data_IF_026846500346
#
_entry.id   IF_026846500346
#
_cell.length_a   1.000
_cell.length_b   1.000
_cell.length_c   1.000
_cell.angle_alpha   90.00
_cell.angle_beta   90.00
_cell.angle_gamma   90.00
#
_symmetry.space_group_name_H-M   'P 1'
#
loop_
_entity.id
_entity.type
_entity.pdbx_description
1 polymer ?
#
# COMPACT_ATOMS: atom_id res chain seq x y z
N UNK A 1 -3.73 -60.22 24.50
CA UNK A 1 -3.39 -59.14 25.15
C UNK A 1 -2.73 -58.01 24.33
N UNK A 2 -1.62 -58.78 23.66
CA UNK A 2 -0.50 -57.78 22.38
C UNK A 2 -1.57 -56.84 21.81
N UNK A 3 -2.42 -57.72 20.69
CA UNK A 3 -3.59 -57.16 19.71
C UNK A 3 -4.49 -55.79 20.07
N UNK A 4 -4.88 -55.68 21.76
CA UNK A 4 -5.70 -55.18 22.59
C UNK A 4 -5.25 -54.05 22.75
N UNK A 5 -3.80 -53.60 23.56
CA UNK A 5 -2.71 -52.75 23.80
C UNK A 5 -2.67 -51.68 22.85
N UNK A 6 -2.27 -52.60 21.33
CA UNK A 6 -2.24 -51.80 20.31
C UNK A 6 -3.08 -51.11 19.58
N UNK A 7 -4.21 -51.43 19.59
CA UNK A 7 -5.49 -51.29 19.82
C UNK A 7 -5.72 -49.86 20.37
N UNK A 8 -5.94 -50.54 21.59
CA UNK A 8 -5.71 -48.70 22.84
C UNK A 8 -4.62 -47.60 22.85
N UNK A 9 -3.49 -48.36 22.42
CA UNK A 9 -2.41 -47.17 22.17
C UNK A 9 -2.97 -46.00 20.87
N UNK A 10 -3.54 -46.92 19.67
CA UNK A 10 -3.52 -46.36 18.49
C UNK A 10 -4.92 -45.10 18.89
N UNK A 11 -5.88 -45.52 19.80
CA UNK A 11 -6.95 -45.23 19.99
C UNK A 11 -6.62 -43.70 21.25
N UNK A 12 -5.72 -43.70 21.86
CA UNK A 12 -5.18 -42.89 22.81
C UNK A 12 -4.18 -41.90 21.72
N UNK A 13 -3.67 -42.46 21.25
CA UNK A 13 -2.90 -41.35 20.18
C UNK A 13 -4.02 -40.63 19.40
N UNK A 14 -5.26 -41.19 18.98
CA UNK A 14 -5.91 -40.88 18.06
C UNK A 14 -6.88 -39.66 18.91
N UNK A 15 -6.74 -39.66 20.70
CA UNK A 15 -7.55 -38.70 21.76
C UNK A 15 -6.21 -37.70 22.19
N UNK A 16 -5.13 -37.42 21.19
CA UNK A 16 -4.10 -36.90 21.59
C UNK A 16 -4.39 -35.28 20.75
N UNK A 17 -5.82 -34.96 21.18
CA UNK A 17 -6.33 -33.57 20.76
C UNK A 17 -5.51 -32.63 20.79
N UNK A 18 -5.27 -31.89 19.42
CA UNK A 18 -4.87 -30.38 19.33
C UNK A 18 -5.75 -29.43 19.61
N UNK A 19 -5.12 -28.64 20.62
CA UNK A 19 -5.94 -27.41 21.05
C UNK A 19 -5.22 -26.29 20.59
N UNK A 20 -5.56 -26.09 19.15
CA UNK A 20 -5.16 -25.26 18.27
C UNK A 20 -5.84 -23.78 18.09
N UNK A 21 -5.59 -23.12 18.59
CA UNK A 21 -6.03 -21.44 18.47
C UNK A 21 -5.35 -20.20 17.88
N UNK A 22 -6.07 -19.93 16.23
CA UNK A 22 -5.31 -19.31 16.01
C UNK A 22 -5.54 -17.58 16.53
N UNK A 23 -5.01 -16.73 16.78
CA UNK A 23 -5.31 -15.55 18.09
C UNK A 23 -5.35 -14.11 17.42
N UNK A 24 -6.26 -13.48 17.40
CA UNK A 24 -6.64 -12.63 17.96
C UNK A 24 -5.48 -11.52 18.75
N UNK A 25 -4.91 -10.43 17.52
CA UNK A 25 -4.23 -9.30 18.16
C UNK A 25 -4.75 -8.44 18.60
N UNK A 26 -3.70 -8.05 19.38
CA UNK A 26 -3.68 -6.13 20.61
C UNK A 26 -3.86 -5.61 19.61
N UNK A 27 -4.11 -5.40 18.12
CA UNK A 27 -4.15 -4.32 17.12
C UNK A 27 -5.30 -4.79 16.56
N UNK A 28 -5.78 -3.34 16.14
CA UNK A 28 -7.48 -3.81 15.19
C UNK A 28 -7.20 -4.97 14.75
N UNK A 29 -6.32 -4.94 13.83
CA UNK A 29 -6.78 -6.02 12.73
C UNK A 29 -5.36 -7.53 12.74
N UNK A 30 -5.83 -8.16 12.65
CA UNK A 30 -4.73 -9.37 12.11
C UNK A 30 -3.31 -9.06 11.08
N UNK A 31 -2.21 -9.27 11.41
CA UNK A 31 -0.84 -9.70 10.71
C UNK A 31 -1.43 -10.28 9.34
N UNK A 32 -2.21 -10.80 9.16
CA UNK A 32 -2.70 -12.00 8.13
C UNK A 32 -3.69 -11.46 7.29
N UNK A 33 -4.29 -10.10 7.76
CA UNK A 33 -5.28 -9.34 7.36
C UNK A 33 -4.76 -8.63 6.73
N UNK A 34 -3.62 -7.55 6.96
CA UNK A 34 -2.92 -6.70 6.56
C UNK A 34 -2.20 -7.21 5.50
N UNK A 35 -1.78 -8.58 5.65
CA UNK A 35 -0.84 -9.12 4.57
C UNK A 35 -1.72 -9.63 3.03
N UNK A 36 -2.55 -9.89 3.62
CA UNK A 36 -3.65 -10.14 2.14
C UNK A 36 -4.26 -9.20 1.55
N UNK A 37 -4.32 -7.99 2.60
CA UNK A 37 -5.22 -6.90 1.88
C UNK A 37 -3.44 -6.20 0.72
N UNK A 38 -2.43 -6.30 1.89
CA UNK A 38 -0.81 -5.49 0.99
C UNK A 38 -0.64 -6.33 -0.29
N UNK A 39 -0.76 -7.30 -0.39
CA UNK A 39 -0.82 -8.77 -1.17
C UNK A 39 -1.37 -8.21 -2.81
N UNK A 40 -2.93 -8.03 -2.10
CA UNK A 40 -3.43 -7.82 -3.45
C UNK A 40 -3.64 -6.57 -3.55
N UNK A 41 -3.23 -5.69 -3.09
CA UNK A 41 -2.85 -4.41 -3.89
C UNK A 41 -1.55 -4.32 -4.26
N UNK A 42 -0.41 -4.67 -4.25
CA UNK A 42 0.79 -5.29 -4.97
C UNK A 42 0.29 -5.65 -6.27
N UNK A 43 -0.76 -6.96 -6.33
CA UNK A 43 -0.80 -7.69 -7.47
C UNK A 43 -1.81 -6.57 -8.68
N UNK A 44 -2.63 -5.92 -8.07
CA UNK A 44 -3.22 -4.92 -8.77
C UNK A 44 -2.67 -3.82 -9.11
N UNK A 45 -1.84 -3.53 -8.42
CA UNK A 45 -0.24 -2.37 -9.04
C UNK A 45 0.20 -3.00 -10.22
N UNK A 46 0.70 -4.36 -9.93
CA UNK A 46 1.71 -4.69 -11.00
C UNK A 46 0.69 -4.87 -12.33
N UNK A 47 -0.35 -4.71 -12.29
CA UNK A 47 -1.31 -5.27 -13.39
C UNK A 47 -1.53 -3.62 -14.19
N UNK A 48 -1.01 -2.47 -13.72
CA UNK A 48 -0.94 -1.48 -13.89
C UNK A 48 0.11 -0.83 -14.88
N UNK A 49 -0.29 -0.27 -15.96
CA UNK A 49 0.92 0.27 -16.67
C UNK A 49 0.88 1.82 -16.85
N UNK A 50 2.54 1.99 -16.21
CA UNK A 50 3.21 2.95 -15.60
C UNK A 50 4.12 3.92 -16.99
N UNK A 51 4.54 3.02 -17.58
CA UNK A 51 5.01 3.19 -18.80
C UNK A 51 5.18 4.66 -19.42
N UNK A 52 3.88 4.98 -19.66
CA UNK A 52 3.39 6.79 -20.38
C UNK A 52 4.13 7.36 -19.40
N UNK A 53 4.66 7.21 -17.70
CA UNK A 53 4.28 8.40 -16.68
C UNK A 53 6.51 8.64 -17.26
N UNK A 54 7.30 8.23 -17.66
CA UNK A 54 8.32 7.95 -17.93
C UNK A 54 8.98 9.42 -17.84
N UNK A 55 9.88 10.22 -17.23
CA UNK A 55 10.56 11.68 -17.74
C UNK A 55 9.45 12.48 -17.45
N UNK A 56 8.50 12.13 -16.56
CA UNK A 56 7.30 12.99 -16.73
C UNK A 56 7.31 13.15 -15.19
N UNK A 57 7.02 14.71 -14.68
CA UNK A 57 6.80 15.53 -13.64
C UNK A 57 5.07 15.07 -13.10
N UNK A 58 4.92 14.30 -11.93
CA UNK A 58 3.35 13.57 -11.61
C UNK A 58 3.07 13.61 -10.50
N UNK A 59 2.33 14.29 -9.98
CA UNK A 59 1.32 14.23 -8.91
C UNK A 59 0.76 12.91 -8.33
N UNK A 60 0.84 12.51 -7.75
CA UNK A 60 -0.80 11.28 -7.45
C UNK A 60 -1.40 11.98 -6.49
N UNK A 61 -2.71 11.88 -7.05
CA UNK A 61 -3.89 12.55 -6.73
C UNK A 61 -5.04 11.30 -5.52
N UNK A 62 -4.92 11.22 -4.56
CA UNK A 62 -5.47 10.48 -3.94
C UNK A 62 -6.65 10.86 -3.39
N UNK A 63 -7.32 11.72 -3.62
CA UNK A 63 -8.41 12.13 -2.96
C UNK A 63 -9.62 11.12 -2.79
N UNK A 64 -9.94 10.44 -4.18
CA UNK A 64 -10.94 9.45 -4.67
C UNK A 64 -10.64 8.12 -4.00
N UNK A 65 -9.39 8.03 -3.10
CA UNK A 65 -8.89 6.62 -1.93
C UNK A 65 -9.13 6.99 -1.13
N UNK A 66 -10.89 6.54 -0.60
CA UNK A 66 -11.06 6.83 0.64
C UNK A 66 -11.14 4.72 1.22
N UNK A 67 -10.22 4.18 1.60
CA UNK A 67 -10.43 2.93 1.56
C UNK A 67 -9.00 2.23 2.59
N UNK A 68 -9.34 1.01 3.65
CA UNK A 68 -8.51 0.49 3.93
C UNK A 68 -7.16 0.45 3.46
N UNK A 69 -6.04 0.85 4.21
CA UNK A 69 -4.74 0.53 4.09
C UNK A 69 -4.20 1.97 2.70
N UNK A 70 -4.95 3.08 2.81
CA UNK A 70 -5.04 3.96 1.39
C UNK A 70 -3.27 4.47 1.48
N UNK A 71 -3.00 4.47 3.11
CA UNK A 71 -1.57 4.64 2.62
C UNK A 71 -0.76 4.08 2.00
N UNK A 72 -0.96 2.72 2.29
CA UNK A 72 -0.03 1.98 1.48
C UNK A 72 -0.41 1.66 0.11
N UNK A 73 -1.78 1.82 -0.55
CA UNK A 73 -2.34 1.81 -1.68
C UNK A 73 -1.08 3.21 -2.47
N UNK A 74 -1.13 4.17 -1.74
CA UNK A 74 -0.93 5.33 -2.44
C UNK A 74 0.63 4.95 -2.63
N UNK A 75 1.41 4.53 -1.72
CA UNK A 75 2.95 4.72 -1.67
C UNK A 75 2.91 3.47 -2.80
N UNK A 76 2.08 2.58 -2.49
CA UNK A 76 2.87 0.96 -4.12
C UNK A 76 2.57 2.02 -5.30
N UNK A 77 1.56 2.76 -5.47
CA UNK A 77 1.36 3.59 -6.65
C UNK A 77 2.41 4.60 -6.84
N UNK A 78 2.94 5.43 -6.38
CA UNK A 78 4.13 6.12 -6.15
C UNK A 78 5.25 5.41 -6.36
N UNK A 79 5.49 4.32 -5.78
CA UNK A 79 6.43 3.40 -6.31
C UNK A 79 6.32 2.82 -7.52
N UNK A 80 5.58 2.55 -8.19
CA UNK A 80 5.33 2.09 -9.16
C UNK A 80 5.64 3.07 -10.59
N UNK A 81 5.08 4.32 -10.23
CA UNK A 81 5.32 5.33 -11.17
C UNK A 81 6.84 5.46 -11.18
N UNK A 82 7.55 5.80 -9.61
CA UNK A 82 9.26 5.72 -9.43
C UNK A 82 9.91 4.73 -10.64
N UNK A 83 9.44 3.26 -10.50
CA UNK A 83 9.91 2.58 -10.85
C UNK A 83 9.91 2.77 -12.90
N UNK A 84 8.29 2.88 -12.92
CA UNK A 84 8.78 3.41 -14.46
C UNK A 84 9.17 4.32 -15.14
N UNK A 85 9.71 5.14 -14.31
CA UNK A 85 11.65 6.30 -14.42
C UNK A 85 9.90 7.62 -14.15
N UNK A 86 8.96 8.04 -13.70
CA UNK A 86 8.27 9.10 -13.38
C UNK A 86 8.75 9.65 -11.82
N UNK A 87 9.14 11.04 -12.52
CA UNK A 87 9.28 11.97 -11.73
C UNK A 87 8.18 12.15 -10.54
N UNK A 88 7.67 11.63 -9.43
CA UNK A 88 6.90 12.28 -8.28
C UNK A 88 7.18 12.89 -7.58
N UNK A 89 6.05 14.20 -7.63
CA UNK A 89 6.13 15.31 -6.25
C UNK A 89 5.02 15.38 -5.63
N UNK A 90 5.72 15.57 -4.66
CA UNK A 90 4.55 16.07 -3.84
C UNK A 90 3.46 17.03 -3.69
N UNK A 91 3.95 17.81 -4.40
CA UNK A 91 2.94 18.84 -4.37
C UNK A 91 2.19 19.01 -5.66
N UNK A 92 1.16 19.50 -5.68
CA UNK A 92 0.61 19.32 -7.09
C UNK A 92 0.35 20.72 -8.25
N UNK A 93 0.88 21.58 -7.48
CA UNK A 93 1.71 22.55 -8.10
C UNK A 93 3.04 22.51 -9.23
N UNK A 94 4.12 21.68 -8.45
CA UNK A 94 5.34 21.16 -9.02
C UNK A 94 5.21 20.21 -10.43
N UNK A 95 3.80 19.70 -10.71
CA UNK A 95 3.56 18.19 -11.50
C UNK A 95 2.99 19.42 -12.55
N UNK A 96 3.69 18.71 -13.99
CA UNK A 96 3.02 18.79 -15.28
C UNK A 96 1.75 17.92 -15.50
N UNK A 97 1.37 16.03 -14.60
CA UNK A 97 0.66 15.65 -14.63
C UNK A 97 -0.30 15.30 -13.67
N UNK A 98 -1.16 14.92 -13.41
CA UNK A 98 -1.70 14.81 -12.20
C UNK A 98 -2.46 13.03 -12.44
N UNK A 99 -2.11 12.66 -11.47
CA UNK A 99 -2.63 11.04 -11.79
C UNK A 99 -3.80 10.58 -10.52
N UNK A 100 -5.05 10.83 -10.97
CA UNK A 100 -6.08 10.48 -10.14
C UNK A 100 -6.29 9.00 -9.85
N UNK A 101 -5.89 8.69 -8.97
CA UNK A 101 -6.30 7.22 -8.56
C UNK A 101 -7.06 7.21 -8.15
N UNK A 102 -7.96 5.73 -8.47
CA UNK A 102 -9.46 5.46 -8.00
C UNK A 102 -9.35 4.06 -7.10
N UNK A 103 -9.64 3.95 -6.34
CA UNK A 103 -10.22 2.45 -5.89
C UNK A 103 -11.73 2.38 -5.86
N UNK A 104 -11.96 0.70 -6.65
CA UNK A 104 -13.29 0.64 -6.17
C UNK A 104 -13.53 -0.36 -5.39
N UNK A 105 -12.53 -1.09 -4.73
CA UNK A 105 -12.40 -1.87 -3.54
C UNK A 105 -11.04 -2.25 -3.36
N UNK A 106 -11.05 -1.93 -2.10
CA UNK A 106 -9.49 -3.02 -0.73
C UNK A 106 -10.44 -3.56 0.05
N UNK A 107 -10.11 -4.70 0.46
CA UNK A 107 -10.57 -5.35 1.19
C UNK A 107 -10.37 -6.74 1.67
N UNK A 108 -10.93 -7.14 3.00
CA UNK A 108 -10.88 -8.89 3.19
C UNK A 108 -12.14 -9.63 3.25
N UNK A 109 -12.18 -10.84 2.60
CA UNK A 109 -13.32 -11.19 2.94
C UNK A 109 -12.98 -12.42 3.72
N UNK A 110 -13.79 -13.48 4.55
CA UNK A 110 -13.80 -14.47 5.65
C UNK A 110 -14.71 -15.39 5.27
N UNK A 111 -14.67 -16.31 4.81
CA UNK A 111 -15.44 -17.45 5.27
C UNK A 111 -14.78 -18.61 6.12
N UNK A 112 -15.87 -18.86 7.03
CA UNK A 112 -15.45 -19.92 8.14
C UNK A 112 -16.91 -20.97 8.15
N UNK A 113 -16.14 -22.53 7.85
CA UNK A 113 -16.86 -23.46 7.77
C UNK A 113 -16.40 -24.38 9.22
N UNK A 114 -17.62 -24.73 9.78
CA UNK A 114 -17.14 -25.99 10.92
C UNK A 114 -18.08 -27.18 11.03
N UNK A 115 -17.79 -28.30 10.92
CA UNK A 115 -18.42 -29.45 10.87
C UNK A 115 -18.35 -29.72 12.62
N UNK A 116 -19.04 -29.65 13.31
CA UNK A 116 -19.11 -30.25 14.93
C UNK A 116 -19.77 -28.82 15.64
N UNK A 117 -19.76 -29.25 16.53
CA UNK A 117 -20.68 -28.35 17.89
C UNK A 117 -20.21 -27.09 17.60
N UNK A 118 -20.69 -25.79 17.20
CA UNK A 118 -19.93 -24.21 17.67
C UNK A 118 -20.16 -24.06 18.97
N UNK A 119 -19.17 -23.29 18.89
CA UNK A 119 -19.40 -22.48 20.81
C UNK A 119 -20.88 -21.97 20.69
N UNK A 120 -21.49 -21.99 21.94
CA UNK A 120 -22.64 -21.70 22.22
C UNK A 120 -22.94 -21.76 23.72
N UNK A 121 -23.59 -20.83 24.23
CA UNK A 121 -24.09 -20.37 25.28
C UNK A 121 -25.25 -20.92 25.75
N UNK A 122 -25.71 -21.89 26.86
CA UNK A 122 -27.08 -22.27 26.96
C UNK A 122 -26.91 -21.25 28.67
N UNK A 123 -28.06 -20.29 28.52
CA UNK A 123 -28.96 -19.79 29.24
C UNK A 123 -28.98 -20.28 30.60
N UNK A 124 -28.67 -19.94 31.44
CA UNK A 124 -29.14 -20.92 33.23
C UNK A 124 -28.99 -19.43 33.89
N UNK A 125 -30.09 -19.75 35.42
CA UNK A 125 -29.88 -18.77 36.08
C UNK A 125 -28.88 -18.15 37.29
N UNK A 126 -28.13 -19.04 36.92
CA UNK A 126 -26.64 -18.05 36.88
C UNK A 126 -25.30 -18.53 36.36
N UNK A 127 -25.89 -17.36 35.23
CA UNK A 127 -24.48 -17.45 34.26
C UNK A 127 -24.70 -17.85 33.27
N UNK A 128 -25.46 -19.23 32.76
CA UNK A 128 -25.33 -20.47 31.83
C UNK A 128 -23.79 -21.11 31.61
N UNK A 129 -24.33 -22.26 31.36
CA UNK A 129 -22.91 -23.04 30.86
C UNK A 129 -22.49 -22.47 29.32
N UNK A 130 -20.91 -22.29 29.30
CA UNK A 130 -20.80 -22.18 27.78
C UNK A 130 -20.08 -23.81 26.99
N UNK A 131 -20.42 -24.10 25.86
CA UNK A 131 -19.96 -25.51 25.22
C UNK A 131 -18.82 -24.69 24.88
N UNK A 132 -18.04 -24.83 24.82
CA UNK A 132 -16.80 -25.33 24.37
C UNK A 132 -16.80 -25.63 22.42
N UNK A 133 -16.04 -25.11 21.42
CA UNK A 133 -15.89 -25.78 20.36
C UNK A 133 -15.92 -26.75 19.76
N UNK A 134 -16.27 -28.07 19.62
CA UNK A 134 -15.86 -29.26 19.43
C UNK A 134 -15.49 -29.09 17.41
N UNK A 135 -14.78 -28.83 17.03
CA UNK A 135 -15.01 -28.89 15.63
C UNK A 135 -14.11 -30.16 15.76
N UNK A 136 -15.00 -30.85 14.99
CA UNK A 136 -14.86 -32.71 14.12
C UNK A 136 -13.55 -32.06 12.73
N UNK A 137 -13.93 -30.72 12.24
CA UNK A 137 -13.10 -30.27 10.80
C UNK A 137 -13.72 -28.62 11.14
N UNK A 138 -12.64 -28.13 10.86
CA UNK A 138 -12.71 -26.64 10.64
C UNK A 138 -12.13 -25.89 9.32
N UNK A 139 -12.46 -25.20 8.79
CA UNK A 139 -11.98 -24.54 7.64
C UNK A 139 -12.10 -23.17 7.89
N UNK A 140 -11.15 -22.31 7.58
CA UNK A 140 -11.18 -20.33 7.70
C UNK A 140 -10.22 -20.20 6.37
N UNK A 141 -11.25 -19.77 5.02
CA UNK A 141 -10.85 -18.97 3.90
C UNK A 141 -10.78 -17.32 4.38
N UNK A 142 -9.70 -16.70 3.74
CA UNK A 142 -9.62 -15.46 3.79
C UNK A 142 -8.89 -15.03 2.56
N UNK A 143 -9.69 -14.15 1.94
CA UNK A 143 -9.26 -13.50 0.29
C UNK A 143 -9.09 -12.33 0.68
N UNK A 144 -8.05 -11.76 0.11
CA UNK A 144 -7.87 -10.07 0.22
C UNK A 144 -8.28 -9.55 -1.39
N UNK A 145 -9.16 -8.63 -1.33
CA UNK A 145 -9.25 -8.33 -2.46
C UNK A 145 -9.15 -6.80 -2.80
N UNK A 146 -8.49 -6.59 -3.99
CA UNK A 146 -8.26 -5.12 -4.47
C UNK A 146 -8.22 -4.83 -6.07
N UNK A 147 -9.12 -3.54 -5.79
CA UNK A 147 -9.93 -2.89 -7.62
C UNK A 147 -8.84 -1.80 -7.45
N UNK A 148 -7.95 -1.87 -8.61
CA UNK A 148 -7.74 -0.22 -8.49
C UNK A 148 -7.36 0.55 -10.09
N UNK A 149 -7.56 1.72 -10.25
CA UNK A 149 -7.64 2.01 -11.77
C UNK A 149 -6.81 3.82 -11.73
N UNK A 150 -6.57 4.32 -12.41
CA UNK A 150 -6.10 5.62 -12.65
C UNK A 150 -6.74 6.45 -13.92
N UNK A 151 -6.64 7.65 -13.88
CA UNK A 151 -6.46 8.64 -15.12
C UNK A 151 -5.67 9.46 -14.78
N UNK A 152 -4.93 9.88 -15.83
CA UNK A 152 -3.57 10.97 -15.83
C UNK A 152 -4.53 12.02 -16.93
N UNK A 153 -4.85 13.16 -16.47
CA UNK A 153 -4.07 14.69 -17.31
C UNK A 153 -3.48 15.53 -16.87
N UNK A 154 -3.57 16.72 -17.76
CA UNK A 154 -2.31 17.75 -17.74
C UNK A 154 -2.68 18.66 -16.36
N UNK A 155 -2.59 19.40 -15.74
CA UNK A 155 -2.14 19.92 -14.34
C UNK A 155 -3.18 21.37 -14.86
N UNK A 156 -2.41 22.29 -16.31
CA UNK A 156 -3.25 23.10 -16.53
C UNK A 156 -4.24 23.61 -17.22
N UNK A 157 -5.02 22.67 -17.86
CA UNK A 157 -6.15 22.42 -18.36
C UNK A 157 -7.12 21.52 -18.27
N UNK A 158 -6.47 20.39 -17.52
CA UNK A 158 -7.44 19.32 -17.01
C UNK A 158 -7.69 18.32 -18.30
N UNK A 159 -6.93 18.56 -19.79
CA UNK A 159 -6.90 17.76 -20.52
C UNK A 159 -6.48 15.83 -20.37
N UNK A 160 -7.55 15.80 -21.13
CA UNK A 160 -6.86 13.64 -20.93
C UNK A 160 -5.63 13.52 -21.44
N UNK A 161 -4.84 12.80 -20.97
CA UNK A 161 -3.97 11.99 -21.92
C UNK A 161 -3.67 10.58 -22.07
N UNK A 162 -4.21 9.76 -20.72
CA UNK A 162 -3.98 8.29 -20.37
C UNK A 162 -5.14 7.99 -19.49
N UNK A 163 -5.49 6.69 -19.59
CA UNK A 163 -6.12 5.57 -18.79
C UNK A 163 -5.38 4.25 -18.44
N UNK A 164 -5.82 3.73 -17.13
CA UNK A 164 -5.70 2.02 -17.17
C UNK A 164 -7.44 1.91 -16.78
N UNK A 165 -7.14 0.34 -17.53
CA UNK A 165 -8.31 0.00 -17.16
C UNK A 165 -8.04 -0.24 -15.60
N UNK A 166 -9.17 -1.11 -14.86
CA UNK A 166 -9.69 -1.47 -13.57
C UNK A 166 -8.84 -2.72 -13.49
N UNK A 167 -8.18 -2.90 -12.41
CA UNK A 167 -6.58 -3.77 -12.39
C UNK A 167 -7.09 -4.38 -10.73
N UNK A 168 -7.05 -6.00 -10.95
CA UNK A 168 -7.75 -6.55 -10.05
C UNK A 168 -6.51 -7.36 -9.79
N UNK A 169 -6.51 -7.70 -7.93
CA UNK A 169 -5.62 -8.46 -7.41
C UNK A 169 -6.21 -9.10 -6.31
N UNK A 170 -6.56 -10.45 -6.13
CA UNK A 170 -6.38 -10.84 -4.78
C UNK A 170 -5.40 -11.96 -4.38
N UNK A 171 -5.75 -11.92 -2.98
CA UNK A 171 -5.14 -12.84 -2.23
C UNK A 171 -5.46 -14.00 -1.24
N UNK A 172 -4.74 -15.07 -0.60
CA UNK A 172 -6.14 -16.08 -0.54
C UNK A 172 -4.94 -17.09 0.53
N UNK A 173 -5.52 -16.82 1.69
CA UNK A 173 -5.32 -18.22 2.96
C UNK A 173 -6.28 -18.89 3.01
N UNK A 174 -6.16 -20.05 3.35
CA UNK A 174 -6.98 -20.98 4.02
C UNK A 174 -6.42 -22.26 5.25
N UNK A 175 -6.84 -21.76 6.24
CA UNK A 175 -6.56 -22.51 7.41
C UNK A 175 -7.43 -23.47 7.83
N UNK A 176 -6.79 -24.47 7.87
CA UNK A 176 -7.95 -26.02 8.56
C UNK A 176 -7.16 -26.68 9.81
N UNK A 177 -8.20 -27.46 10.56
CA UNK A 177 -8.10 -27.39 11.24
C UNK A 177 -9.26 -29.38 11.51
N UNK A 178 -8.56 -30.26 11.46
CA UNK A 178 -8.83 -31.83 11.65
C UNK A 178 -8.82 -31.91 13.37
N UNK A 179 -9.80 -32.82 14.22
CA UNK A 179 -10.34 -32.76 15.60
C UNK A 179 -8.94 -32.26 15.80
N UNK A 180 -9.34 -30.59 15.98
CA UNK A 180 -8.64 -29.84 17.00
C UNK A 180 -7.09 -29.56 16.65
N UNK A 181 -6.50 -30.18 16.32
CA UNK A 181 -5.51 -30.07 15.55
C UNK A 181 -5.07 -29.47 14.48
N UNK A 182 -4.26 -28.60 14.67
CA UNK A 182 -4.31 -26.76 13.36
C UNK A 182 -4.09 -25.88 13.83
N UNK A 183 -3.61 -24.55 13.01
CA UNK A 183 -4.50 -24.51 11.76
C UNK A 183 -2.79 -25.34 10.78
N UNK A 184 -3.38 -25.99 10.15
CA UNK A 184 -2.59 -26.16 8.54
C UNK A 184 -2.86 -25.18 7.84
N UNK A 185 -1.71 -24.23 7.15
CA UNK A 185 -2.10 -23.38 6.32
C UNK A 185 -1.59 -23.65 5.24
N UNK A 186 -2.56 -22.80 3.98
CA UNK A 186 -2.06 -23.17 2.68
C UNK A 186 -2.75 -21.02 2.01
N UNK A 187 -1.85 -20.82 1.63
CA UNK A 187 -1.37 -19.19 1.46
C UNK A 187 -0.60 -19.13 -0.13
N UNK A 188 -1.32 -18.27 -0.76
CA UNK A 188 -0.38 -17.68 -2.18
C UNK A 188 0.45 -16.61 -2.23
N UNK A 189 0.96 -16.21 -0.76
CA UNK A 189 1.20 -14.90 0.45
C UNK A 189 3.33 -15.58 -0.53
N UNK A 190 3.38 -16.92 -0.33
CA UNK A 190 4.69 -17.50 -0.82
C UNK A 190 5.22 -16.90 -2.00
N UNK A 191 4.38 -16.57 -2.71
CA UNK A 191 4.78 -16.39 -4.26
C UNK A 191 5.14 -14.75 -4.55
N UNK A 192 4.67 -13.88 -3.13
CA UNK A 192 5.11 -12.27 -3.32
C UNK A 192 6.03 -12.18 -2.12
N UNK A 193 6.78 -13.18 -1.54
CA UNK A 193 7.69 -13.06 -1.06
C UNK A 193 8.93 -13.31 -2.08
N UNK A 194 8.67 -14.32 -2.57
CA UNK A 194 9.77 -14.78 -3.94
C UNK A 194 10.06 -13.93 -4.89
N UNK A 195 8.89 -13.02 -5.23
CA UNK A 195 8.79 -12.02 -6.65
C UNK A 195 9.52 -10.51 -5.72
N UNK A 196 9.07 -10.33 -4.30
CA UNK A 196 10.22 -9.42 -3.26
C UNK A 196 11.38 -9.93 -3.74
N UNK A 197 11.86 -11.03 -3.10
CA UNK A 197 13.59 -11.28 -3.09
C UNK A 197 13.97 -11.35 -4.63
N UNK A 198 13.51 -11.27 -6.08
CA UNK A 198 13.94 -11.41 -7.17
C UNK A 198 13.72 -9.94 -7.54
N UNK A 199 13.54 -8.68 -7.10
CA UNK A 199 13.38 -7.37 -7.39
C UNK A 199 15.18 -6.86 -6.91
N UNK A 200 16.21 -6.18 -7.99
CA UNK A 200 16.84 -5.77 -7.96
C UNK A 200 17.40 -4.58 -6.62
N UNK A 201 17.32 -4.46 -5.52
CA UNK A 201 18.06 -3.40 -4.66
C UNK A 201 19.26 -2.52 -5.73
N UNK A 202 19.89 -2.40 -6.56
CA UNK A 202 20.75 -1.54 -6.87
C UNK A 202 21.10 -0.34 -6.26
N UNK A 203 22.70 0.02 -6.56
CA UNK A 203 22.93 1.03 -5.41
C UNK A 203 22.18 2.60 -6.16
N UNK A 204 22.35 3.07 -5.24
CA UNK A 204 21.74 4.49 -5.44
C UNK A 204 22.53 5.10 -6.27
N UNK A 205 22.29 5.73 -7.34
CA UNK A 205 22.85 6.60 -8.65
C UNK A 205 23.35 8.01 -7.39
N UNK A 206 24.79 8.20 -7.42
CA UNK A 206 25.13 9.15 -6.76
C UNK A 206 24.44 10.64 -7.18
N UNK A 207 23.94 11.41 -6.47
CA UNK A 207 23.33 12.85 -6.58
C UNK A 207 24.94 13.43 -7.74
N UNK A 208 23.96 14.38 -8.51
CA UNK A 208 24.76 15.26 -9.50
C UNK A 208 25.08 16.24 -8.84
N UNK A 209 26.73 16.55 -9.08
CA UNK A 209 27.55 17.37 -8.10
C UNK A 209 26.15 18.56 -8.55
N UNK A 210 25.98 19.41 -7.35
CA UNK A 210 25.58 20.51 -7.18
C UNK A 210 25.81 21.50 -8.73
N UNK A 211 25.06 21.79 -9.30
CA UNK A 211 25.14 22.86 -9.97
C UNK A 211 26.14 24.07 -9.38
N UNK A 212 27.15 23.86 -10.61
CA UNK A 212 27.85 25.44 -9.73
C UNK A 212 27.38 26.67 -10.63
N UNK A 213 26.44 27.48 -9.33
CA UNK A 213 26.82 28.40 -9.62
C UNK A 213 27.41 29.58 -10.94
N UNK A 214 26.72 30.01 -11.69
CA UNK A 214 27.22 31.03 -12.64
C UNK A 214 27.99 32.31 -11.19
N UNK A 215 29.49 32.14 -12.03
CA UNK A 215 29.82 33.45 -10.84
C UNK A 215 28.94 34.45 -10.88
N UNK A 216 28.43 34.93 -9.72
CA UNK A 216 28.04 35.95 -9.01
C UNK A 216 28.20 37.02 -10.03
N UNK A 217 28.22 37.78 -10.70
CA UNK A 217 28.84 39.18 -11.55
C UNK A 217 28.95 40.38 -10.27
N UNK A 218 29.93 40.77 -10.64
CA UNK A 218 30.23 41.81 -9.09
C UNK A 218 29.12 42.92 -9.81
N UNK A 219 28.26 43.15 -9.05
CA UNK A 219 27.36 44.55 -8.92
C UNK A 219 28.08 45.75 -9.52
N UNK A 220 27.88 46.09 -10.49
CA UNK A 220 28.59 47.15 -10.82
C UNK A 220 28.12 48.30 -10.07
N UNK A 221 28.70 48.73 -9.02
CA UNK A 221 28.15 49.93 -8.08
C UNK A 221 27.82 50.69 -9.16
N UNK A 222 26.13 51.58 -8.83
CA UNK A 222 25.72 52.60 -10.08
C UNK A 222 26.96 53.73 -9.67
N UNK A 223 27.02 54.17 -11.30
CA UNK A 223 28.24 55.59 -11.33
C UNK A 223 27.50 57.02 -10.46
N UNK A 224 28.14 57.91 -9.81
CA UNK A 224 28.07 58.74 -9.07
C UNK A 224 27.25 59.76 -10.23
N UNK A 225 26.24 60.26 -9.86
CA UNK A 225 25.07 60.88 -10.46
C UNK A 225 25.89 62.49 -10.66
N UNK A 226 25.95 62.62 -11.88
CA UNK A 226 26.66 64.62 -12.45
C UNK A 226 26.07 65.06 -11.49
N UNK A 227 27.00 66.13 -10.90
CA UNK A 227 26.70 67.32 -9.84
C UNK A 227 25.96 68.54 -10.58
N UNK A 228 24.94 68.67 -10.40
CA UNK A 228 24.01 69.85 -11.06
C UNK A 228 24.78 71.18 -10.57
N UNK A 229 25.33 71.99 -12.31
CA UNK A 229 26.19 73.20 -11.79
C UNK A 229 25.20 74.02 -11.65
N UNK A 230 25.76 75.37 -10.37
CA UNK A 230 24.95 76.34 -9.74
C UNK A 230 24.56 77.03 -11.09
N UNK A 231 23.37 77.65 -11.68
CA UNK A 231 22.84 78.48 -12.23
C UNK A 231 23.92 79.73 -12.64
N UNK A 232 24.79 80.03 -13.90
CA UNK A 232 25.66 81.74 -13.51
C UNK A 232 24.62 82.78 -13.73
N UNK A 233 24.52 83.79 -12.49
CA UNK A 233 23.74 84.77 -13.41
C UNK A 233 24.03 85.94 -14.46
N UNK A 234 22.81 86.12 -14.76
CA UNK A 234 22.39 86.70 -16.54
C UNK A 234 22.55 88.33 -15.73
N UNK A 235 23.65 88.58 -16.74
CA UNK A 235 24.83 89.89 -16.66
C UNK A 235 23.65 90.71 -17.73
N UNK A 236 23.19 91.68 -16.73
CA UNK A 236 22.56 92.66 -17.56
C UNK A 236 23.24 93.87 -18.61
N UNK A 237 23.55 93.66 -19.73
CA UNK A 237 24.07 95.24 -20.20
C UNK A 237 22.70 96.12 -21.20
N UNK A 238 22.94 97.16 -20.10
CA UNK A 238 22.18 98.83 -20.78
C UNK A 238 23.04 98.83 -22.21
N UNK A 239 22.32 99.80 -23.10
CA UNK A 239 22.38 100.33 -24.14
C UNK A 239 22.98 99.79 -25.43
#
# INVERSE_FOLDING_TARGET
MRRTALAMIGLALLLSSGCGTRRTTDTPRTASEQMLVAAAVSRAVEQLDFAPMKDLKVFVNDTLVDRVDKTYVVASVRAAAWRAGGIVVEKAEEADFVIELRSGAVGLDKTEYIFGVPASQIPGPFGGASIPEVALFKSVQQEGGSWLAFVVYRRADRAFQYSTGPAFGWSRQRAWWLFGAGPSIVDDLTEVEKHAATQPAGPLKPLPPPATQPPTRPSVAPSPEPATQPARPRRSRRT
#
